data_IF_570945729168
#
_entry.id   IF_570945729168
#
_cell.length_a   1.000
_cell.length_b   1.000
_cell.length_c   1.000
_cell.angle_alpha   90.00
_cell.angle_beta   90.00
_cell.angle_gamma   90.00
#
_symmetry.space_group_name_H-M   'P 1'
#
loop_
_entity.id
_entity.type
_entity.pdbx_description
1 polymer ?
#
# COMPACT_ATOMS: atom_id res chain seq x y z
N UNK A 1 14.59 9.98 19.12
CA UNK A 1 12.53 10.09 19.48
C UNK A 1 12.27 8.27 18.94
N UNK A 2 11.78 7.83 19.87
CA UNK A 2 11.36 6.69 19.72
C UNK A 2 10.00 6.31 19.11
N UNK A 3 9.94 6.09 17.79
CA UNK A 3 8.80 6.44 17.02
C UNK A 3 7.55 5.23 17.64
N UNK A 4 6.36 6.26 17.86
CA UNK A 4 5.19 5.73 18.53
C UNK A 4 5.08 4.33 17.30
N UNK A 5 4.67 3.75 17.87
CA UNK A 5 4.36 1.94 17.38
C UNK A 5 2.05 2.38 16.70
N UNK A 6 1.70 2.70 15.88
CA UNK A 6 0.29 2.23 15.96
C UNK A 6 -0.18 0.95 16.43
N UNK A 7 -1.00 0.77 16.79
CA UNK A 7 -2.18 -0.20 16.73
C UNK A 7 -2.21 -0.60 15.50
N UNK A 8 -2.25 -2.12 15.57
CA UNK A 8 -2.37 -2.94 14.13
C UNK A 8 -4.16 -3.61 14.33
N UNK A 9 -4.66 -3.61 12.90
CA UNK A 9 -6.20 -3.94 12.96
C UNK A 9 -6.26 -5.25 13.61
N UNK A 10 -4.94 -6.19 14.16
CA UNK A 10 -5.82 -7.43 14.74
C UNK A 10 -5.26 -7.48 16.19
N UNK A 11 -4.48 -6.31 16.79
CA UNK A 11 -4.38 -6.00 18.12
C UNK A 11 -5.55 -5.38 18.63
N UNK A 12 -6.77 -5.21 17.98
CA UNK A 12 -8.02 -4.47 18.73
C UNK A 12 -9.11 -4.88 17.98
N UNK A 13 -10.24 -4.55 19.05
CA UNK A 13 -11.63 -4.39 18.08
C UNK A 13 -12.05 -3.50 17.32
N UNK A 14 -11.08 -2.03 17.47
CA UNK A 14 -11.17 -0.69 16.95
C UNK A 14 -11.18 -0.81 15.66
N UNK A 15 -12.19 0.40 15.10
CA UNK A 15 -12.60 0.27 13.43
C UNK A 15 -11.69 1.06 13.04
N UNK A 16 -10.83 0.51 11.67
CA UNK A 16 -9.77 0.91 11.09
C UNK A 16 -10.50 1.73 9.51
N UNK A 17 -10.39 2.59 9.12
CA UNK A 17 -10.61 3.13 7.73
C UNK A 17 -9.70 2.80 6.80
N UNK A 18 -9.52 2.72 5.54
CA UNK A 18 -8.76 2.83 4.66
C UNK A 18 -9.19 4.09 3.59
N UNK A 19 -8.62 4.04 2.42
CA UNK A 19 -8.79 5.10 1.68
C UNK A 19 -9.42 4.05 0.63
N UNK A 20 -9.87 4.67 -0.67
CA UNK A 20 -10.65 3.93 -1.86
C UNK A 20 -9.07 3.93 -2.66
N UNK A 21 -10.43 3.88 -4.58
CA UNK A 21 -9.64 3.78 -5.76
C UNK A 21 -8.73 5.39 -5.72
N UNK A 22 -7.25 5.29 -5.41
CA UNK A 22 -6.60 6.40 -5.34
C UNK A 22 -6.65 6.58 -7.23
N UNK A 23 -6.27 5.32 -7.49
CA UNK A 23 -5.91 5.56 -9.47
C UNK A 23 -7.43 6.26 -10.44
N UNK A 24 -8.36 5.34 -9.83
CA UNK A 24 -9.17 5.94 -10.01
C UNK A 24 -10.00 7.26 -9.99
N UNK A 25 -9.86 7.78 -8.79
CA UNK A 25 -9.96 9.13 -8.47
C UNK A 25 -9.21 10.35 -9.00
N UNK A 26 -7.59 10.00 -9.55
CA UNK A 26 -6.66 10.49 -10.17
C UNK A 26 -7.08 11.06 -11.43
N UNK A 27 -7.63 9.89 -12.41
CA UNK A 27 -7.92 9.67 -13.25
C UNK A 27 -9.27 10.14 -14.19
N UNK A 28 -10.65 10.04 -12.78
CA UNK A 28 -11.57 10.58 -13.35
C UNK A 28 -12.08 11.76 -12.73
N UNK A 29 -11.55 11.97 -11.68
CA UNK A 29 -11.76 13.09 -11.01
C UNK A 29 -10.55 14.38 -11.56
N UNK A 30 -9.79 14.33 -11.70
CA UNK A 30 -8.47 14.99 -11.54
C UNK A 30 -7.67 14.96 -13.26
N UNK A 31 -8.00 13.96 -13.62
CA UNK A 31 -7.64 13.77 -15.25
C UNK A 31 -6.07 13.44 -15.49
N UNK A 32 -5.70 13.30 -14.64
CA UNK A 32 -4.29 12.43 -14.83
C UNK A 32 -4.30 11.45 -15.19
N UNK A 33 -3.46 11.20 -16.63
CA UNK A 33 -2.81 9.92 -16.76
C UNK A 33 -2.13 8.71 -15.91
N UNK A 34 -2.20 7.17 -16.13
CA UNK A 34 -1.09 6.92 -15.65
C UNK A 34 -0.92 5.74 -16.38
N UNK A 35 0.52 5.88 -16.61
CA UNK A 35 1.23 5.24 -17.65
C UNK A 35 1.62 3.95 -16.79
N UNK A 36 0.87 2.92 -17.51
CA UNK A 36 0.82 1.23 -16.95
C UNK A 36 0.09 1.36 -15.50
N UNK A 37 -0.66 2.05 -15.42
CA UNK A 37 -1.59 2.15 -14.41
C UNK A 37 -0.62 2.17 -12.86
N UNK A 38 -0.09 3.17 -12.87
CA UNK A 38 0.39 3.06 -11.78
C UNK A 38 0.57 4.79 -11.16
N UNK A 39 0.72 5.02 -10.22
CA UNK A 39 -0.15 6.15 -9.33
C UNK A 39 1.12 6.49 -8.98
N UNK A 40 2.29 5.78 -8.14
CA UNK A 40 3.18 5.98 -6.73
C UNK A 40 4.27 7.29 -8.07
N UNK A 41 4.71 7.47 -9.35
CA UNK A 41 5.67 8.26 -10.24
C UNK A 41 4.96 9.70 -9.93
N UNK A 42 3.63 10.13 -9.97
CA UNK A 42 3.23 11.45 -10.10
C UNK A 42 3.51 12.25 -8.91
N UNK A 43 4.06 11.53 -7.73
CA UNK A 43 4.86 12.50 -6.85
C UNK A 43 6.18 13.19 -7.44
N UNK A 44 6.75 12.52 -8.64
CA UNK A 44 8.04 13.45 -9.62
C UNK A 44 7.13 15.09 -9.99
N UNK A 45 6.06 15.24 -9.93
CA UNK A 45 5.02 16.56 -10.99
C UNK A 45 4.15 16.88 -9.66
N UNK A 46 4.89 18.41 -9.26
CA UNK A 46 3.93 19.32 -8.10
C UNK A 46 2.63 19.08 -8.30
N UNK A 47 2.03 19.30 -9.40
CA UNK A 47 1.01 19.63 -10.29
C UNK A 47 -0.21 18.38 -9.40
N UNK A 48 0.12 17.04 -9.41
CA UNK A 48 0.10 15.92 -9.43
C UNK A 48 0.52 15.52 -7.98
N UNK A 49 1.25 15.77 -7.47
CA UNK A 49 1.81 15.74 -6.34
C UNK A 49 0.62 16.48 -4.95
N UNK A 50 0.16 17.70 -5.26
CA UNK A 50 -0.76 18.42 -5.14
C UNK A 50 -1.90 17.79 -4.64
N UNK A 51 -2.62 17.37 -5.41
CA UNK A 51 -4.00 15.99 -5.75
C UNK A 51 -3.61 15.08 -4.92
N UNK A 52 -2.65 14.10 -4.85
CA UNK A 52 -2.41 13.12 -4.31
C UNK A 52 -2.51 13.65 -2.75
N UNK A 53 -1.90 14.28 -1.86
CA UNK A 53 -1.99 15.52 -0.66
C UNK A 53 -3.27 15.66 -0.70
N UNK A 54 -4.09 16.37 -1.72
CA UNK A 54 -5.57 16.35 -1.45
C UNK A 54 -6.36 14.87 -1.01
N UNK A 55 -6.44 14.10 -1.56
CA UNK A 55 -7.27 12.67 -1.38
C UNK A 55 -6.73 12.28 -0.28
N UNK A 56 -5.35 11.89 0.10
CA UNK A 56 -5.03 11.34 1.53
C UNK A 56 -5.55 12.25 2.83
N UNK A 57 -5.20 13.14 2.13
CA UNK A 57 -5.58 14.63 3.83
C UNK A 57 -7.00 14.07 3.65
N UNK A 58 -8.13 14.43 2.71
CA UNK A 58 -9.49 14.38 2.66
C UNK A 58 -9.95 12.71 3.68
N UNK A 59 -9.15 11.81 3.07
CA UNK A 59 -9.52 10.41 4.18
C UNK A 59 -9.19 10.54 5.29
N UNK A 60 -7.99 11.11 5.75
CA UNK A 60 -7.33 11.54 7.44
C UNK A 60 -8.16 12.25 8.16
N UNK A 61 -9.15 13.28 7.09
CA UNK A 61 -9.76 14.55 8.24
C UNK A 61 -11.00 13.80 8.62
N UNK A 62 -11.53 12.90 7.75
CA UNK A 62 -12.90 12.08 8.10
C UNK A 62 -12.36 11.16 8.95
N UNK A 63 -11.37 10.09 9.16
CA UNK A 63 -11.36 9.39 10.19
C UNK A 63 -11.04 10.27 12.10
N UNK A 64 -10.23 11.51 11.61
CA UNK A 64 -10.40 12.73 12.79
C UNK A 64 -11.39 12.68 12.66
N UNK A 65 -12.28 13.31 12.31
CA UNK A 65 -13.83 13.72 12.68
C UNK A 65 -14.23 12.45 13.02
N UNK A 66 -14.23 11.31 12.62
CA UNK A 66 -15.55 9.96 13.25
C UNK A 66 -14.30 9.29 14.43
N UNK A 67 -13.04 9.89 14.63
CA UNK A 67 -12.05 9.33 16.26
C UNK A 67 -11.83 7.31 15.51
N UNK A 68 -11.23 7.56 14.70
CA UNK A 68 -11.01 6.34 14.01
C UNK A 68 -9.54 6.41 13.65
N UNK A 69 -8.88 4.84 13.61
CA UNK A 69 -7.25 5.64 13.20
C UNK A 69 -7.53 4.52 11.56
N UNK A 70 -7.00 5.22 10.48
CA UNK A 70 -6.29 5.36 9.43
C UNK A 70 -5.50 4.82 8.88
N UNK A 71 -5.42 3.80 7.93
CA UNK A 71 -4.54 2.80 7.21
C UNK A 71 -4.89 3.40 6.10
N UNK A 72 -3.19 4.16 5.45
CA UNK A 72 -2.84 4.91 4.11
C UNK A 72 -2.36 3.74 3.15
N UNK A 73 -2.94 3.69 2.12
CA UNK A 73 -2.66 2.46 1.46
C UNK A 73 -2.45 3.05 -0.43
N UNK A 74 -2.82 2.27 -1.07
CA UNK A 74 -2.86 1.77 -2.80
C UNK A 74 -1.57 2.63 -3.43
N UNK A 75 -0.99 3.76 -3.22
CA UNK A 75 0.22 4.68 -3.57
C UNK A 75 1.12 3.35 -4.53
N UNK A 76 1.71 2.67 -3.50
CA UNK A 76 2.56 1.65 -4.14
C UNK A 76 2.25 0.49 -4.68
N UNK A 77 1.07 0.12 -5.12
CA UNK A 77 0.50 -1.22 -5.50
C UNK A 77 1.47 -1.44 -7.35
N UNK A 78 1.82 -0.80 -7.62
CA UNK A 78 2.67 -0.73 -8.84
C UNK A 78 4.37 -0.90 -8.41
N UNK A 79 4.26 -0.02 -7.49
CA UNK A 79 5.54 0.43 -7.25
C UNK A 79 6.82 -1.18 -7.23
N UNK A 80 6.67 -2.10 -7.89
CA UNK A 80 7.92 -3.02 -7.65
C UNK A 80 8.53 -3.09 -9.02
N UNK A 81 9.45 -4.14 -9.13
CA UNK A 81 10.88 -4.32 -10.08
C UNK A 81 10.32 -3.91 -11.40
N UNK A 82 9.46 -4.69 -11.79
CA UNK A 82 9.64 -4.78 -13.69
C UNK A 82 8.24 -3.88 -13.72
N UNK A 83 7.44 -3.63 -13.01
CA UNK A 83 6.60 -1.92 -13.30
C UNK A 83 7.63 -0.70 -13.37
N UNK A 84 8.55 -0.90 -11.82
CA UNK A 84 9.25 -0.04 -12.02
C UNK A 84 10.03 0.35 -13.18
N UNK A 85 10.63 -0.98 -13.60
CA UNK A 85 11.57 -0.87 -14.72
C UNK A 85 10.51 -0.28 -16.28
N UNK A 86 9.26 -0.64 -16.53
CA UNK A 86 8.79 -0.39 -17.36
C UNK A 86 8.73 1.36 -17.43
N UNK A 87 8.47 1.94 -15.97
CA UNK A 87 8.59 3.24 -15.81
C UNK A 87 9.56 4.03 -16.07
N UNK A 88 11.15 3.41 -16.50
CA UNK A 88 12.41 3.52 -16.45
C UNK A 88 13.16 3.76 -14.66
N UNK A 89 13.03 3.35 -13.92
CA UNK A 89 13.08 3.44 -12.80
C UNK A 89 14.59 2.22 -12.48
N UNK A 90 15.11 2.65 -11.98
CA UNK A 90 16.31 1.58 -11.71
C UNK A 90 15.64 1.06 -10.25
N UNK A 91 16.32 -0.11 -9.34
CA UNK A 91 15.95 -0.68 -8.30
C UNK A 91 16.39 0.70 -6.70
N UNK A 92 17.24 1.47 -7.16
CA UNK A 92 17.38 2.49 -6.26
C UNK A 92 16.48 3.41 -6.31
N UNK A 93 16.27 4.29 -7.59
CA UNK A 93 15.57 5.38 -7.48
C UNK A 93 14.11 4.74 -7.31
N UNK A 94 13.82 3.62 -7.78
CA UNK A 94 12.41 3.19 -7.01
C UNK A 94 12.48 2.51 -5.85
N UNK A 95 12.93 2.83 -4.78
CA UNK A 95 13.17 2.28 -3.43
C UNK A 95 13.12 4.23 -2.87
N UNK A 96 13.73 4.88 -3.25
CA UNK A 96 13.66 6.15 -2.74
C UNK A 96 12.05 6.83 -3.01
N UNK A 97 11.45 6.17 -4.30
CA UNK A 97 10.40 6.95 -4.87
C UNK A 97 9.06 5.84 -4.05
N UNK A 98 9.26 4.85 -3.42
CA UNK A 98 8.60 4.02 -2.33
C UNK A 98 8.52 5.10 -0.71
N UNK A 99 9.66 4.91 -0.58
CA UNK A 99 10.06 6.28 0.15
C UNK A 99 9.17 7.22 0.76
N UNK A 100 8.82 7.89 -0.74
CA UNK A 100 8.37 9.56 -0.70
C UNK A 100 6.89 8.58 -1.11
N UNK A 101 6.25 7.78 -1.05
CA UNK A 101 4.85 7.69 -1.05
C UNK A 101 4.65 7.78 0.73
N UNK A 102 5.56 7.28 1.24
CA UNK A 102 5.32 6.83 2.77
C UNK A 102 4.84 8.26 3.46
N UNK A 103 6.39 8.78 3.12
CA UNK A 103 6.36 10.79 4.02
C UNK A 103 5.34 11.19 3.43
N UNK A 104 4.22 11.00 2.48
CA UNK A 104 3.81 12.19 2.00
C UNK A 104 2.38 11.14 2.59
N UNK A 105 1.88 10.18 3.17
CA UNK A 105 1.22 9.59 3.89
C UNK A 105 1.38 10.09 5.17
N UNK A 106 2.61 10.16 6.01
CA UNK A 106 2.90 11.07 7.30
C UNK A 106 2.59 12.28 7.49
N UNK A 107 2.89 12.87 6.14
CA UNK A 107 2.47 14.41 6.41
C UNK A 107 1.35 14.61 5.67
N UNK A 108 0.65 14.04 5.50
CA UNK A 108 -0.94 14.37 5.44
C UNK A 108 -1.51 13.75 6.51
N UNK A 109 -1.43 12.57 7.45
CA UNK A 109 -1.70 12.30 8.40
C UNK A 109 -1.24 13.32 9.43
N UNK A 110 -0.16 14.30 9.65
CA UNK A 110 0.13 15.24 10.66
C UNK A 110 -0.40 16.47 10.01
N UNK A 111 -1.04 16.92 8.62
CA UNK A 111 -1.53 17.85 8.42
C UNK A 111 -3.13 17.89 8.90
N UNK A 112 -3.69 16.95 8.62
CA UNK A 112 -5.35 16.62 9.44
C UNK A 112 -4.85 16.32 10.73
N UNK A 113 -4.11 16.22 11.78
CA UNK A 113 -3.85 16.10 13.10
C UNK A 113 -4.68 14.68 13.37
N UNK A 114 -3.92 13.34 12.87
CA UNK A 114 -4.36 12.65 13.03
C UNK A 114 -3.16 11.60 13.60
N UNK A 115 -3.66 11.17 14.77
CA UNK A 115 -2.86 10.57 15.83
C UNK A 115 -1.48 10.07 15.82
N UNK A 116 -0.54 9.62 16.23
CA UNK A 116 0.56 9.19 15.57
C UNK A 116 0.24 7.46 15.64
N UNK A 117 -0.48 7.09 17.03
CA UNK A 117 -0.96 5.85 17.65
C UNK A 117 -2.12 5.27 16.12
N UNK A 118 -2.83 6.74 15.92
CA UNK A 118 -4.07 5.86 14.75
C UNK A 118 -3.48 6.01 13.50
N UNK A 119 -2.31 6.36 13.13
CA UNK A 119 -1.95 6.48 11.77
C UNK A 119 -1.10 5.59 11.22
N UNK A 120 -1.63 4.09 10.39
CA UNK A 120 -0.88 3.38 9.62
C UNK A 120 -0.48 3.49 9.02
N UNK A 121 0.65 2.95 8.13
CA UNK A 121 1.33 3.31 7.05
C UNK A 121 1.25 1.82 6.23
N UNK A 122 0.78 1.33 5.40
CA UNK A 122 0.66 0.21 4.68
C UNK A 122 1.38 0.48 3.05
N UNK A 123 2.20 -0.74 2.76
CA UNK A 123 2.97 -1.17 2.13
C UNK A 123 1.86 -1.75 1.26
N UNK A 124 1.40 -1.26 0.15
CA UNK A 124 0.26 -1.62 -1.00
C UNK A 124 1.17 -2.96 -1.80
N UNK A 125 1.02 -4.17 -2.03
CA UNK A 125 1.04 -5.06 -3.03
C UNK A 125 0.36 -5.13 -3.97
N UNK A 126 0.28 -5.37 -5.43
CA UNK A 126 -0.20 -5.71 -6.59
C UNK A 126 0.81 -7.00 -6.73
N UNK A 127 -0.28 -7.32 -7.88
CA UNK A 127 0.51 -8.15 -8.77
C UNK A 127 1.56 -8.73 -9.33
N UNK A 128 2.76 -9.45 -9.49
CA UNK A 128 3.91 -9.09 -10.25
C UNK A 128 3.55 -8.95 -11.84
N UNK A 129 2.62 -9.27 -12.39
CA UNK A 129 1.34 -9.32 -13.35
C UNK A 129 0.76 -8.36 -13.54
N UNK A 130 -0.25 -8.09 -14.62
CA UNK A 130 -1.20 -7.86 -14.95
C UNK A 130 -2.18 -8.71 -14.24
N UNK A 131 -3.11 -8.14 -13.47
CA UNK A 131 -4.20 -8.85 -12.38
C UNK A 131 -5.40 -9.06 -13.38
N UNK A 132 -5.28 -9.08 -14.50
CA UNK A 132 -6.30 -9.54 -15.60
C UNK A 132 -5.79 -10.80 -16.51
N UNK A 133 -4.47 -11.64 -16.48
CA UNK A 133 -3.55 -12.19 -17.02
C UNK A 133 -3.17 -13.54 -16.36
N UNK A 134 -3.61 -14.73 -16.09
CA UNK A 134 -3.11 -15.52 -15.44
C UNK A 134 -1.35 -16.18 -15.87
N UNK A 135 -0.56 -15.74 -14.68
CA UNK A 135 1.00 -16.30 -14.75
C UNK A 135 0.98 -17.83 -14.59
N UNK A 136 0.94 -18.80 -15.39
CA UNK A 136 0.80 -19.88 -14.67
C UNK A 136 2.29 -20.57 -14.62
N UNK A 137 3.54 -19.92 -14.45
CA UNK A 137 4.42 -20.44 -14.53
C UNK A 137 4.92 -19.88 -13.14
N UNK A 138 3.88 -18.59 -12.16
CA UNK A 138 4.22 -18.53 -10.71
C UNK A 138 4.32 -19.06 -10.06
N UNK A 139 4.95 -19.75 -9.39
CA UNK A 139 5.09 -20.92 -8.29
C UNK A 139 5.29 -19.64 -7.11
N UNK A 140 4.97 -20.18 -5.45
CA UNK A 140 4.95 -19.50 -4.54
C UNK A 140 6.87 -19.23 -4.00
N UNK A 141 7.31 -19.81 -4.18
CA UNK A 141 8.73 -19.81 -4.29
C UNK A 141 9.40 -18.59 -5.08
N UNK A 142 9.16 -18.46 -6.54
CA UNK A 142 9.42 -17.35 -7.24
C UNK A 142 8.57 -16.45 -6.85
N UNK A 143 7.20 -15.96 -6.73
CA UNK A 143 6.93 -14.96 -5.84
C UNK A 143 7.41 -14.59 -5.11
N UNK A 144 7.49 -15.53 -3.82
CA UNK A 144 8.31 -15.01 -2.39
C UNK A 144 9.87 -14.58 -2.61
N UNK A 145 10.58 -14.69 -3.80
CA UNK A 145 11.80 -14.16 -4.02
C UNK A 145 11.23 -12.50 -4.82
N UNK A 146 10.35 -12.61 -5.91
CA UNK A 146 10.35 -11.43 -6.51
C UNK A 146 9.65 -10.19 -5.62
N UNK A 147 8.93 -10.88 -4.34
CA UNK A 147 7.87 -9.72 -3.86
C UNK A 147 9.12 -9.22 -2.55
N UNK A 148 10.17 -10.01 -2.34
CA UNK A 148 11.17 -9.61 -1.13
C UNK A 148 11.66 -8.61 -1.09
N UNK A 149 11.67 -7.69 -2.37
CA UNK A 149 12.77 -6.46 -2.61
C UNK A 149 11.73 -5.62 -2.74
N UNK A 150 10.63 -5.97 -2.52
CA UNK A 150 9.78 -4.46 -2.73
C UNK A 150 9.03 -4.51 -1.19
N UNK A 151 8.98 -5.59 -0.47
CA UNK A 151 8.50 -5.77 1.03
C UNK A 151 10.05 -4.92 1.85
N UNK A 152 11.05 -5.59 1.50
CA UNK A 152 12.28 -5.11 2.46
C UNK A 152 12.29 -3.67 2.45
N UNK A 153 12.40 -3.12 0.96
CA UNK A 153 12.18 -1.49 0.62
C UNK A 153 10.92 -0.87 1.75
N UNK A 154 9.96 -1.86 1.94
CA UNK A 154 8.62 -1.31 3.10
C UNK A 154 8.90 -1.51 4.74
N UNK A 155 9.67 -2.60 4.55
CA UNK A 155 10.49 -2.55 5.90
C UNK A 155 11.30 -1.52 6.31
N UNK A 156 12.32 -0.83 5.57
CA UNK A 156 13.40 -0.10 5.69
C UNK A 156 12.29 1.63 6.00
N UNK A 157 11.59 1.61 4.77
CA UNK A 157 10.86 2.96 4.63
C UNK A 157 10.19 3.07 5.93
N UNK A 158 9.74 1.89 7.13
CA UNK A 158 8.81 1.93 7.85
C UNK A 158 7.21 2.10 7.60
N UNK A 159 7.41 0.99 6.78
CA UNK A 159 5.87 0.66 6.78
C UNK A 159 5.52 0.03 8.08
N UNK A 160 3.96 0.31 8.79
CA UNK A 160 3.82 -1.02 9.48
C UNK A 160 3.11 -2.22 9.55
N UNK A 161 2.47 -1.83 8.28
CA UNK A 161 2.13 -3.10 7.58
C UNK A 161 2.08 -3.38 6.27
N UNK A 162 2.35 -4.32 5.21
CA UNK A 162 1.96 -4.80 4.20
C UNK A 162 0.97 -5.20 3.46
N UNK A 163 0.00 -4.77 2.70
CA UNK A 163 -1.48 -5.33 2.14
C UNK A 163 -1.61 -6.15 0.58
N UNK A 164 -1.45 -6.86 0.43
CA UNK A 164 -1.68 -7.42 -1.21
C UNK A 164 -3.05 -7.60 -1.22
N UNK A 165 -3.32 -6.94 -2.51
CA UNK A 165 -4.51 -6.44 -3.21
C UNK A 165 -4.59 -7.34 -4.64
N UNK A 166 -5.76 -7.52 -5.15
CA UNK A 166 -5.98 -7.96 -6.44
C UNK A 166 -5.00 -9.27 -7.58
N UNK A 167 -4.76 -10.06 -6.20
CA UNK A 167 -3.91 -11.25 -6.50
C UNK A 167 -4.68 -12.29 -7.36
N UNK A 168 -3.95 -12.67 -8.65
CA UNK A 168 -4.91 -13.37 -9.24
C UNK A 168 -4.51 -15.03 -9.24
N UNK A 169 -3.29 -15.61 -8.59
CA UNK A 169 -2.82 -16.83 -8.06
C UNK A 169 -2.54 -16.64 -6.24
N UNK A 170 -3.02 -18.09 -6.15
CA UNK A 170 -2.83 -18.52 -4.73
C UNK A 170 -1.29 -18.70 -4.54
N UNK A 171 -0.44 -19.41 -5.33
CA UNK A 171 1.14 -19.07 -5.36
C UNK A 171 1.18 -17.70 -4.81
N UNK A 172 0.94 -16.69 -5.73
CA UNK A 172 2.16 -15.27 -5.16
C UNK A 172 1.16 -14.80 -4.33
N UNK A 173 0.07 -14.81 -3.17
CA UNK A 173 -0.53 -14.99 -2.23
C UNK A 173 0.29 -15.54 -1.12
N UNK A 174 0.89 -16.75 -1.02
CA UNK A 174 1.69 -17.55 -0.48
C UNK A 174 2.81 -16.93 -0.59
N UNK A 175 3.68 -16.86 -1.53
CA UNK A 175 4.57 -16.26 -1.83
C UNK A 175 5.12 -14.40 -1.01
N UNK A 176 4.07 -14.05 -1.23
CA UNK A 176 4.16 -12.37 -0.25
C UNK A 176 3.91 -12.77 1.39
N UNK A 177 3.48 -13.28 1.03
CA UNK A 177 2.78 -14.32 2.94
C UNK A 177 4.42 -14.38 3.39
N UNK A 178 4.78 -15.49 3.04
CA UNK A 178 6.42 -16.26 3.23
C UNK A 178 7.22 -14.80 2.96
N UNK A 179 7.28 -13.73 2.09
CA UNK A 179 8.80 -13.00 2.32
C UNK A 179 8.06 -11.78 3.46
N UNK A 180 7.22 -11.29 3.94
CA UNK A 180 6.42 -10.60 4.85
C UNK A 180 6.71 -10.73 6.13
N UNK A 181 6.66 -12.55 6.22
CA UNK A 181 7.31 -13.01 7.42
C UNK A 181 8.78 -13.28 7.81
N UNK A 182 8.94 -13.50 6.28
CA UNK A 182 10.85 -13.66 6.70
C UNK A 182 11.06 -12.21 7.02
N UNK A 183 10.71 -11.33 6.46
CA UNK A 183 10.78 -9.88 6.49
C UNK A 183 10.42 -8.67 8.51
N UNK A 184 9.74 -9.71 9.09
CA UNK A 184 9.35 -9.29 10.11
C UNK A 184 8.30 -7.94 10.11
N UNK A 185 7.27 -7.89 8.31
CA UNK A 185 5.97 -7.21 9.20
C UNK A 185 4.94 -7.73 8.79
N UNK A 186 4.16 -7.75 9.48
CA UNK A 186 2.52 -8.21 9.12
C UNK A 186 1.76 -8.00 7.94
N UNK A 187 1.66 -9.21 7.70
CA UNK A 187 1.12 -9.32 6.21
C UNK A 187 -0.84 -9.19 6.30
N UNK A 188 -1.57 -8.09 5.73
CA UNK A 188 -3.03 -7.35 5.90
C UNK A 188 -3.01 -8.29 4.41
N UNK A 189 -4.24 -8.94 4.45
CA UNK A 189 -5.14 -9.89 3.52
C UNK A 189 -6.82 -9.68 3.59
N UNK A 190 -7.45 -9.32 2.45
CA UNK A 190 -8.68 -8.91 2.26
C UNK A 190 -9.36 -10.69 2.16
N UNK A 191 -9.84 -11.32 3.37
CA UNK A 191 -10.56 -12.58 3.27
C UNK A 191 -11.96 -12.06 2.68
N UNK A 192 -12.50 -12.31 1.59
CA UNK A 192 -14.05 -12.49 0.88
C UNK A 192 -14.45 -14.04 2.09
N UNK A 193 -15.24 -13.19 3.13
CA UNK A 193 -16.23 -14.26 3.78
C UNK A 193 -16.94 -14.57 2.99
N UNK A 194 -17.28 -15.79 2.41
CA UNK A 194 -19.08 -15.59 2.09
C UNK A 194 -20.21 -15.99 3.64
N UNK A 195 -21.28 -15.15 3.34
CA UNK A 195 -21.98 -15.00 4.45
C UNK A 195 -22.11 -14.06 5.90
N UNK A 196 -20.97 -13.45 6.11
CA UNK A 196 -21.06 -12.83 7.69
C UNK A 196 -20.32 -11.38 7.31
N UNK A 197 -20.95 -10.11 7.83
CA UNK A 197 -20.45 -8.98 7.67
C UNK A 197 -18.62 -9.12 7.40
N UNK A 198 -18.70 -8.42 7.38
CA UNK A 198 -17.21 -7.86 6.46
C UNK A 198 -16.19 -7.28 8.07
N UNK A 199 -15.66 -8.54 8.19
CA UNK A 199 -14.69 -8.83 9.53
C UNK A 199 -13.33 -9.36 8.79
N UNK A 200 -12.28 -8.44 9.15
CA UNK A 200 -11.34 -8.57 8.83
C UNK A 200 -9.98 -9.69 9.19
N UNK A 201 -9.28 -10.20 8.65
CA UNK A 201 -8.15 -10.84 9.53
C UNK A 201 -6.71 -11.05 8.49
N UNK A 202 -5.54 -10.72 9.62
CA UNK A 202 -4.47 -10.72 9.44
C UNK A 202 -3.83 -12.23 9.29
N UNK A 203 -3.02 -13.05 8.86
CA UNK A 203 -2.23 -14.05 8.78
C UNK A 203 -0.83 -13.62 9.21
#
# INVERSE_FOLDING_TARGET
>A
MTRTTPRLPHESDDIFLTDGGTETWLMYKRGFELPEFSAFHLLNDPRSAAALREYYTAFANVAVKLGTAFIFDSLTYRASRDWGALLGYSTQSLAEMNHKCFELYRECAAEAGLAAENTVVSGCIGPKGDAYKTNQDLTAEIAKAYHAEQIDTFKAAGADIVTALTLNTTSEAIGIARASAEADIPLFRWRKRRSAPLRFACF
#
